data_IF_672878409374
#
_entry.id   IF_672878409374
#
_cell.length_a   1.000
_cell.length_b   1.000
_cell.length_c   1.000
_cell.angle_alpha   90.00
_cell.angle_beta   90.00
_cell.angle_gamma   90.00
#
_symmetry.space_group_name_H-M   'P 1'
#
loop_
_entity.id
_entity.type
_entity.pdbx_description
1 polymer ?
#
# COMPACT_ATOMS: atom_id res chain seq x y z
N UNK A 1 65.66 -18.08 0.03
CA UNK A 1 64.40 -17.02 -1.09
C UNK A 1 64.29 -15.91 -1.55
N UNK A 2 64.26 -15.87 -2.56
CA UNK A 2 63.79 -14.92 -3.15
C UNK A 2 63.39 -13.48 -2.73
N UNK A 3 63.65 -11.88 -3.11
CA UNK A 3 63.81 -11.01 -2.36
C UNK A 3 62.46 -10.66 -2.27
N UNK A 4 62.08 -11.26 -3.62
CA UNK A 4 60.67 -10.49 -4.51
C UNK A 4 59.24 -11.54 -3.50
N UNK A 5 59.62 -12.75 -3.22
CA UNK A 5 58.81 -13.91 -2.57
C UNK A 5 58.78 -13.31 -0.83
N UNK A 6 59.80 -12.80 -0.31
CA UNK A 6 59.88 -12.36 1.05
C UNK A 6 58.48 -10.91 0.97
N UNK A 7 58.98 -9.88 -0.09
CA UNK A 7 58.16 -8.66 -0.16
C UNK A 7 56.83 -9.16 -0.56
N UNK A 8 56.29 -9.96 -1.13
CA UNK A 8 54.90 -10.63 -1.24
C UNK A 8 54.46 -11.21 -0.01
N UNK A 9 55.24 -11.90 0.31
CA UNK A 9 54.77 -12.55 1.78
C UNK A 9 53.98 -11.26 3.10
N UNK A 10 55.08 -10.48 3.06
CA UNK A 10 55.01 -9.50 3.95
C UNK A 10 53.56 -8.35 3.56
N UNK A 11 53.50 -8.29 2.07
CA UNK A 11 52.36 -7.76 1.41
C UNK A 11 51.44 -8.47 2.05
N UNK A 12 50.96 -9.75 1.99
CA UNK A 12 49.92 -10.80 2.28
C UNK A 12 49.66 -10.76 3.66
N UNK A 13 50.63 -10.50 4.48
CA UNK A 13 50.18 -10.92 6.20
C UNK A 13 50.07 -9.15 6.27
N UNK A 14 50.66 -8.33 6.30
CA UNK A 14 49.92 -6.49 6.27
C UNK A 14 47.82 -6.67 5.74
N UNK A 15 48.04 -7.38 4.31
CA UNK A 15 46.75 -7.18 4.24
C UNK A 15 46.46 -8.04 4.89
N UNK A 16 46.21 -9.09 5.38
CA UNK A 16 45.63 -10.09 6.07
C UNK A 16 45.26 -9.48 7.73
N UNK A 17 46.11 -8.71 8.14
CA UNK A 17 45.92 -7.72 9.56
C UNK A 17 44.89 -6.45 9.10
N UNK A 18 45.13 -6.05 8.13
CA UNK A 18 44.33 -4.55 7.91
C UNK A 18 42.59 -5.51 7.35
N UNK A 19 42.68 -6.50 6.42
CA UNK A 19 41.05 -6.97 6.36
C UNK A 19 40.87 -7.81 7.95
N UNK A 20 41.73 -8.57 8.61
CA UNK A 20 41.01 -9.45 9.56
C UNK A 20 40.90 -8.54 11.24
N UNK A 21 41.64 -7.28 11.25
CA UNK A 21 41.58 -7.00 12.53
C UNK A 21 40.73 -5.46 12.33
N UNK A 22 39.25 -5.76 12.78
CA UNK A 22 38.11 -4.85 12.47
C UNK A 22 38.79 -3.48 12.80
N UNK A 23 39.11 -2.91 13.80
CA UNK A 23 39.53 -1.53 13.64
C UNK A 23 40.07 -0.88 12.73
N UNK A 24 41.59 -1.79 11.97
CA UNK A 24 42.26 -1.43 11.52
C UNK A 24 41.44 -1.45 10.04
N UNK A 25 40.77 -2.61 9.63
CA UNK A 25 39.79 -2.26 8.40
C UNK A 25 38.98 -0.99 8.80
N UNK A 26 37.97 -0.89 9.62
CA UNK A 26 37.35 0.10 9.81
C UNK A 26 37.91 1.91 9.36
N UNK A 27 39.39 2.06 9.63
CA UNK A 27 40.17 3.15 9.89
C UNK A 27 40.38 3.39 8.37
N UNK A 28 41.13 2.31 8.17
CA UNK A 28 42.13 2.57 6.79
C UNK A 28 41.03 2.18 5.27
N UNK A 29 40.17 1.41 5.25
CA UNK A 29 39.28 0.75 4.59
C UNK A 29 37.62 1.41 4.71
N UNK A 30 37.18 1.17 5.56
CA UNK A 30 35.60 1.16 5.47
C UNK A 30 35.22 2.74 5.73
N UNK A 31 35.98 3.33 6.56
CA UNK A 31 35.70 4.91 6.68
C UNK A 31 35.44 5.60 5.49
N UNK A 32 36.76 4.87 5.28
CA UNK A 32 37.27 6.79 4.44
C UNK A 32 36.03 6.40 2.75
N UNK A 33 36.15 5.01 2.43
CA UNK A 33 34.96 4.24 1.51
C UNK A 33 33.83 4.87 1.89
N UNK A 34 32.67 4.59 3.00
CA UNK A 34 31.90 5.01 2.93
C UNK A 34 31.82 7.04 3.30
N UNK A 35 32.57 7.13 3.45
CA UNK A 35 32.79 8.69 3.93
C UNK A 35 32.96 9.46 1.79
N UNK A 36 33.38 8.74 0.73
CA UNK A 36 33.09 8.77 -0.06
C UNK A 36 31.85 8.65 -0.70
N UNK A 37 31.43 7.69 -0.44
CA UNK A 37 29.81 6.97 -1.05
C UNK A 37 29.03 8.00 -0.46
N UNK A 38 29.25 8.88 1.07
CA UNK A 38 27.98 9.78 1.30
C UNK A 38 28.19 10.96 0.46
N UNK A 39 29.57 10.98 0.24
CA UNK A 39 29.08 12.59 -1.11
C UNK A 39 28.90 12.16 -2.42
N UNK A 40 28.63 11.13 -2.94
CA UNK A 40 28.35 10.31 -4.15
C UNK A 40 26.75 10.12 -4.34
N UNK A 41 25.82 9.95 -3.05
CA UNK A 41 25.30 9.58 -2.92
C UNK A 41 24.34 10.46 -3.65
N UNK A 42 23.16 10.70 -4.17
CA UNK A 42 22.15 11.43 -4.13
C UNK A 42 21.77 12.03 -2.24
N UNK A 43 21.05 13.54 -2.50
CA UNK A 43 20.35 13.71 -1.29
C UNK A 43 19.40 13.24 -0.77
N UNK A 44 18.86 12.63 0.09
CA UNK A 44 17.77 11.92 1.02
C UNK A 44 16.58 12.78 0.33
N UNK A 45 15.65 12.54 -0.04
CA UNK A 45 14.18 13.39 -0.45
C UNK A 45 13.57 13.90 0.91
N UNK A 46 12.96 14.58 1.01
CA UNK A 46 12.00 14.85 2.61
C UNK A 46 11.18 14.10 3.48
N UNK A 47 10.71 13.26 1.94
CA UNK A 47 9.38 12.06 1.97
C UNK A 47 10.61 10.87 2.08
N UNK A 48 11.55 10.42 2.23
CA UNK A 48 12.23 9.25 2.50
C UNK A 48 13.12 9.85 4.19
N UNK A 49 12.95 11.31 4.25
CA UNK A 49 13.88 11.48 5.99
C UNK A 49 12.28 11.33 6.88
N UNK A 50 11.31 12.01 6.32
CA UNK A 50 9.91 11.44 7.07
C UNK A 50 9.43 10.21 7.49
N UNK A 51 9.63 9.20 6.58
CA UNK A 51 9.73 7.86 6.47
C UNK A 51 10.31 7.42 7.20
N UNK A 52 11.63 7.78 7.36
CA UNK A 52 12.59 7.01 8.35
C UNK A 52 12.36 7.67 9.39
N UNK A 53 12.05 9.10 9.96
CA UNK A 53 12.01 9.42 11.41
C UNK A 53 10.71 9.24 11.97
N UNK A 54 9.58 8.69 11.46
CA UNK A 54 8.56 7.84 11.04
C UNK A 54 8.43 6.60 11.87
N UNK A 55 9.00 5.86 11.32
CA UNK A 55 9.37 4.74 11.35
C UNK A 55 10.32 3.96 12.63
N UNK A 56 9.52 3.24 13.13
CA UNK A 56 10.17 2.19 14.27
C UNK A 56 11.01 0.87 13.98
N UNK A 57 12.46 0.74 13.64
CA UNK A 57 12.59 -0.30 13.23
C UNK A 57 12.42 -1.84 14.25
N UNK A 58 11.88 -2.50 13.98
CA UNK A 58 11.67 -3.71 14.97
C UNK A 58 12.78 -4.59 14.93
N UNK A 59 12.54 -5.84 14.92
CA UNK A 59 12.97 -7.00 15.12
C UNK A 59 13.75 -7.27 13.93
N UNK A 60 13.28 -7.01 13.13
CA UNK A 60 14.08 -7.01 11.21
C UNK A 60 15.18 -6.51 10.67
N UNK A 61 15.44 -5.30 11.96
CA UNK A 61 16.61 -4.33 12.05
C UNK A 61 17.93 -5.35 12.02
N UNK A 62 17.45 -6.43 12.70
CA UNK A 62 18.82 -7.19 12.90
C UNK A 62 19.09 -8.51 11.91
N UNK A 63 18.40 -8.51 10.83
CA UNK A 63 18.58 -9.29 9.72
C UNK A 63 19.79 -8.48 8.81
N UNK A 64 19.83 -7.27 8.75
CA UNK A 64 20.59 -5.85 8.21
C UNK A 64 22.15 -6.37 9.04
N UNK A 65 22.29 -6.74 10.52
CA UNK A 65 23.27 -6.64 11.08
C UNK A 65 24.18 -7.84 10.95
N UNK A 66 23.56 -8.71 9.78
CA UNK A 66 24.40 -10.10 9.66
C UNK A 66 24.48 -11.46 10.49
N UNK A 67 23.96 -10.88 12.10
CA UNK A 67 23.86 -11.37 13.10
C UNK A 67 22.76 -11.53 14.12
N UNK A 68 21.53 -12.07 13.25
CA UNK A 68 20.49 -11.62 13.84
C UNK A 68 20.10 -12.53 15.39
N UNK A 69 19.69 -11.81 16.18
CA UNK A 69 19.19 -12.31 17.30
C UNK A 69 17.97 -13.04 17.46
N UNK A 70 18.09 -14.33 17.27
CA UNK A 70 16.82 -15.53 16.91
C UNK A 70 15.86 -15.58 18.57
N UNK A 71 16.56 -16.06 19.35
CA UNK A 71 15.87 -15.62 20.86
C UNK A 71 15.11 -14.50 21.35
N UNK A 72 15.68 -13.66 20.99
CA UNK A 72 14.85 -11.89 20.84
C UNK A 72 13.14 -12.39 19.84
N UNK A 73 13.32 -12.82 18.90
CA UNK A 73 12.27 -13.18 17.69
C UNK A 73 11.29 -14.14 18.46
N UNK A 74 12.11 -15.33 18.83
CA UNK A 74 11.27 -16.13 19.14
C UNK A 74 10.76 -16.27 20.85
N UNK A 75 11.44 -14.90 21.58
CA UNK A 75 10.66 -13.88 22.88
C UNK A 75 9.09 -13.78 23.08
N UNK A 76 8.77 -13.18 21.36
CA UNK A 76 7.50 -12.78 21.42
C UNK A 76 6.61 -13.42 20.87
N UNK A 77 5.28 -13.37 22.00
CA UNK A 77 4.18 -13.97 22.69
C UNK A 77 3.27 -14.68 21.23
N UNK A 78 2.93 -15.41 21.18
CA UNK A 78 2.63 -15.99 19.29
C UNK A 78 1.07 -15.84 19.66
N UNK A 79 0.84 -14.98 18.25
CA UNK A 79 -0.73 -14.80 18.58
C UNK A 79 -1.76 -15.82 18.27
N UNK A 80 -2.73 -15.25 18.76
CA UNK A 80 -3.94 -16.51 18.69
C UNK A 80 -5.39 -16.14 18.24
N UNK A 81 -5.79 -16.39 17.35
CA UNK A 81 -7.24 -16.24 16.81
C UNK A 81 -8.10 -16.14 18.24
N UNK A 82 -8.85 -15.43 17.95
CA UNK A 82 -10.38 -15.57 19.39
C UNK A 82 -11.12 -16.74 18.48
N UNK A 83 -12.24 -17.07 19.37
CA UNK A 83 -13.27 -18.03 19.23
C UNK A 83 -14.01 -17.66 17.85
N UNK A 84 -14.21 -16.54 17.75
CA UNK A 84 -15.00 -15.50 16.39
C UNK A 84 -14.23 -16.04 15.02
N UNK A 85 -12.87 -15.21 15.14
CA UNK A 85 -12.20 -15.28 14.53
C UNK A 85 -11.54 -16.81 13.48
N UNK A 86 -11.71 -17.69 14.26
CA UNK A 86 -10.99 -18.96 14.32
C UNK A 86 -12.58 -19.75 13.69
N UNK A 87 -13.77 -19.53 14.72
CA UNK A 87 -14.86 -20.34 13.53
C UNK A 87 -14.96 -19.36 12.35
N UNK A 88 -14.46 -18.25 11.66
CA UNK A 88 -14.70 -17.67 10.67
C UNK A 88 -13.66 -18.52 9.59
N UNK A 89 -12.53 -18.49 10.12
CA UNK A 89 -11.65 -19.32 9.45
C UNK A 89 -12.10 -20.78 9.08
N UNK A 90 -12.73 -21.23 10.03
CA UNK A 90 -13.01 -23.07 9.89
C UNK A 90 -14.14 -23.03 9.07
N UNK A 91 -15.29 -22.07 9.06
CA UNK A 91 -16.92 -22.68 8.13
C UNK A 91 -16.64 -21.37 6.95
N UNK A 92 -16.14 -19.95 7.19
CA UNK A 92 -16.54 -19.16 6.28
C UNK A 92 -15.61 -19.03 4.75
N UNK A 93 -14.10 -19.17 5.40
CA UNK A 93 -13.17 -19.58 4.88
C UNK A 93 -13.03 -20.44 3.68
N UNK A 94 -13.50 -21.78 5.00
CA UNK A 94 -13.60 -23.36 4.28
C UNK A 94 -14.80 -23.51 3.45
N UNK A 95 -16.04 -22.52 3.35
CA UNK A 95 -17.00 -22.49 2.69
C UNK A 95 -16.28 -21.81 0.92
N UNK A 96 -15.76 -20.73 1.66
CA UNK A 96 -15.27 -19.81 0.28
C UNK A 96 -14.28 -21.07 -0.63
N UNK A 97 -13.47 -21.54 -0.02
CA UNK A 97 -12.31 -22.09 -1.23
C UNK A 97 -13.32 -23.40 -1.54
N UNK A 98 -14.49 -24.23 -1.02
CA UNK A 98 -15.19 -25.05 -1.64
C UNK A 98 -16.09 -24.52 -2.70
N UNK A 99 -16.56 -23.40 -2.74
CA UNK A 99 -17.13 -22.64 -3.81
C UNK A 99 -16.28 -22.06 -4.85
N UNK A 100 -15.26 -22.24 -5.12
CA UNK A 100 -14.39 -21.88 -6.00
C UNK A 100 -13.37 -23.10 -6.71
N UNK A 101 -13.68 -23.47 -8.44
CA UNK A 101 -12.98 -23.88 -8.95
C UNK A 101 -11.99 -23.27 -9.86
N UNK A 102 -10.39 -23.21 -9.15
CA UNK A 102 -9.55 -22.40 -9.67
C UNK A 102 -9.10 -22.41 -10.98
N UNK A 103 -9.12 -23.77 -11.78
CA UNK A 103 -9.10 -23.80 -13.32
C UNK A 103 -10.38 -23.34 -13.91
N UNK A 104 -11.71 -23.44 -13.42
CA UNK A 104 -12.25 -21.93 -14.10
C UNK A 104 -12.79 -20.90 -14.16
N UNK A 105 -12.03 -20.21 -12.70
CA UNK A 105 -11.11 -19.06 -12.72
C UNK A 105 -10.16 -18.40 -13.91
N UNK A 106 -9.51 -19.34 -13.47
CA UNK A 106 -8.00 -19.18 -14.47
C UNK A 106 -7.89 -19.39 -15.95
N UNK A 107 -8.85 -20.64 -16.33
CA UNK A 107 -8.63 -20.72 -17.93
C UNK A 107 -10.23 -20.43 -18.89
N UNK A 108 -11.26 -19.97 -18.14
CA UNK A 108 -12.50 -20.00 -18.25
C UNK A 108 -13.33 -18.87 -18.20
N UNK A 109 -12.93 -18.20 -17.28
CA UNK A 109 -13.82 -17.37 -16.27
C UNK A 109 -13.12 -15.93 -16.71
N UNK A 110 -11.69 -16.17 -16.43
CA UNK A 110 -11.03 -15.05 -16.23
C UNK A 110 -11.38 -14.32 -14.60
N UNK A 111 -12.01 -14.81 -13.97
CA UNK A 111 -12.82 -13.99 -12.79
C UNK A 111 -13.39 -15.00 -11.63
N UNK A 112 -13.81 -14.44 -10.37
CA UNK A 112 -14.54 -15.23 -9.35
C UNK A 112 -15.86 -15.22 -9.93
N UNK A 113 -16.23 -16.52 -9.54
CA UNK A 113 -17.99 -16.56 -10.24
C UNK A 113 -19.16 -15.54 -9.31
N UNK A 114 -20.06 -15.52 -9.99
CA UNK A 114 -20.95 -14.20 -8.73
C UNK A 114 -21.32 -14.83 -7.93
N UNK A 115 -21.51 -15.94 -7.78
CA UNK A 115 -22.25 -16.90 -6.63
C UNK A 115 -20.90 -16.41 -5.17
N UNK A 116 -19.97 -16.62 -5.66
CA UNK A 116 -18.59 -15.96 -5.01
C UNK A 116 -18.54 -14.74 -4.57
N UNK A 117 -18.41 -13.81 -5.53
CA UNK A 117 -18.66 -12.36 -4.99
C UNK A 117 -19.74 -12.13 -4.12
N UNK A 118 -21.05 -12.92 -4.25
CA UNK A 118 -21.94 -12.38 -3.50
C UNK A 118 -22.15 -12.87 -1.79
N UNK A 119 -21.24 -14.46 -2.01
CA UNK A 119 -20.79 -14.94 -0.55
C UNK A 119 -19.71 -13.94 -0.07
N UNK A 120 -18.68 -13.66 -0.82
CA UNK A 120 -17.67 -13.09 -0.03
C UNK A 120 -18.23 -11.44 0.44
N UNK A 121 -19.25 -11.09 -0.15
CA UNK A 121 -20.05 -9.69 -0.01
C UNK A 121 -20.68 -10.12 1.49
N UNK A 122 -21.39 -10.99 1.44
CA UNK A 122 -22.84 -11.27 2.40
C UNK A 122 -22.31 -11.95 3.87
N UNK A 123 -21.19 -12.71 3.89
CA UNK A 123 -20.60 -13.42 4.71
C UNK A 123 -19.05 -11.86 5.62
N UNK A 124 -19.30 -10.43 4.53
CA UNK A 124 -17.83 -9.57 5.05
C UNK A 124 -16.64 -10.07 5.02
N UNK A 125 -16.07 -10.74 4.07
CA UNK A 125 -14.73 -10.83 3.80
C UNK A 125 -14.45 -9.66 3.22
N UNK A 126 -15.63 -8.64 2.94
CA UNK A 126 -14.44 -7.17 2.47
C UNK A 126 -14.47 -6.13 3.67
N UNK A 127 -14.91 -6.77 4.69
CA UNK A 127 -14.66 -5.97 5.87
C UNK A 127 -14.25 -6.23 6.98
N UNK A 128 -13.35 -7.17 6.95
CA UNK A 128 -13.11 -7.82 8.35
C UNK A 128 -12.21 -7.13 9.05
N UNK A 129 -11.20 -6.14 8.87
CA UNK A 129 -10.60 -5.47 9.24
C UNK A 129 -11.71 -4.23 10.17
N UNK A 130 -12.51 -3.76 9.56
CA UNK A 130 -13.63 -2.69 10.13
C UNK A 130 -14.42 -3.05 11.53
N UNK A 131 -14.38 -1.97 12.06
CA UNK A 131 -14.97 -2.26 13.69
C UNK A 131 -16.37 -2.59 13.53
N UNK A 132 -16.51 -3.20 14.39
CA UNK A 132 -17.97 -3.70 14.79
C UNK A 132 -19.47 -2.42 14.94
N UNK A 133 -18.62 -1.52 15.59
CA UNK A 133 -19.43 -0.22 15.65
C UNK A 133 -20.35 0.44 14.00
N UNK A 134 -18.73 -0.03 12.88
CA UNK A 134 -19.57 0.38 11.18
C UNK A 134 -20.01 -0.78 10.98
N UNK A 135 -20.00 -2.03 11.40
CA UNK A 135 -21.02 -3.12 10.94
C UNK A 135 -19.95 -4.23 10.12
N UNK A 136 -18.54 -4.05 10.46
CA UNK A 136 -17.56 -4.81 10.11
C UNK A 136 -17.48 -6.21 11.00
N UNK A 137 -16.24 -6.63 10.76
CA UNK A 137 -15.72 -7.94 12.00
C UNK A 137 -14.96 -7.82 12.95
N UNK A 138 -14.26 -6.77 12.76
CA UNK A 138 -13.14 -6.09 13.94
C UNK A 138 -12.18 -6.99 14.21
N UNK A 139 -11.76 -8.44 12.88
CA UNK A 139 -11.12 -8.84 13.04
C UNK A 139 -9.23 -8.95 13.38
N UNK A 140 -8.71 -9.20 13.81
CA UNK A 140 -6.93 -9.09 14.35
C UNK A 140 -6.28 -9.01 12.54
N UNK A 141 -5.40 -8.24 12.65
CA UNK A 141 -4.23 -8.42 11.38
C UNK A 141 -3.82 -10.02 11.64
N UNK A 142 -3.93 -10.67 12.50
CA UNK A 142 -3.89 -11.99 12.47
C UNK A 142 -4.48 -13.10 11.92
N UNK A 143 -5.93 -12.84 12.58
CA UNK A 143 -7.06 -13.28 11.23
C UNK A 143 -6.79 -13.61 10.24
N UNK A 144 -6.71 -11.60 9.49
CA UNK A 144 -6.77 -11.36 8.07
C UNK A 144 -5.52 -12.63 7.17
N UNK A 145 -4.32 -12.60 8.05
CA UNK A 145 -3.34 -13.31 7.43
C UNK A 145 -3.73 -14.42 7.40
N UNK A 146 -3.70 -15.36 7.90
CA UNK A 146 -4.67 -16.72 8.40
C UNK A 146 -5.55 -17.15 7.24
N UNK A 147 -6.91 -16.09 7.64
CA UNK A 147 -7.82 -15.97 6.29
C UNK A 147 -7.15 -15.93 5.01
N UNK A 148 -6.76 -15.17 4.85
CA UNK A 148 -5.73 -14.92 3.33
C UNK A 148 -5.10 -16.48 3.33
N UNK A 149 -4.18 -16.45 4.06
CA UNK A 149 -2.76 -17.80 3.70
C UNK A 149 -4.57 -18.62 3.12
N UNK A 150 -4.95 -19.11 3.72
CA UNK A 150 -6.09 -20.52 3.71
C UNK A 150 -6.72 -20.32 2.27
N UNK A 151 -7.22 -19.22 1.96
CA UNK A 151 -8.14 -18.77 0.37
C UNK A 151 -6.81 -19.05 -0.16
N UNK A 152 -5.58 -18.32 -0.17
CA UNK A 152 -4.72 -18.48 -0.72
C UNK A 152 -3.85 -20.34 -1.65
N UNK A 153 -4.29 -20.89 -0.78
CA UNK A 153 -4.29 -22.15 -0.77
C UNK A 153 -5.27 -23.11 -1.93
N UNK A 154 -6.60 -22.26 -2.37
CA UNK A 154 -7.12 -22.77 -2.90
C UNK A 154 -7.27 -22.09 -4.15
N UNK A 155 -7.12 -20.78 -4.40
CA UNK A 155 -7.24 -19.35 -5.38
C UNK A 155 -6.29 -18.44 -5.12
N UNK A 156 -5.21 -18.22 -6.27
CA UNK A 156 -5.09 -16.41 -5.81
C UNK A 156 -5.33 -15.19 -6.47
N UNK A 157 -7.01 -15.27 -7.04
CA UNK A 157 -8.07 -14.71 -7.58
C UNK A 157 -8.94 -14.46 -5.82
N UNK A 158 -9.16 -15.53 -5.35
CA UNK A 158 -9.78 -15.39 -4.05
C UNK A 158 -9.57 -14.90 -2.85
N UNK A 159 -8.06 -15.39 -2.64
CA UNK A 159 -7.12 -14.67 -1.95
C UNK A 159 -7.12 -13.01 -1.90
N UNK A 160 -6.45 -12.84 -2.99
CA UNK A 160 -6.34 -11.24 -3.36
C UNK A 160 -7.38 -10.28 -3.49
N UNK A 161 -8.42 -10.49 -3.81
CA UNK A 161 -10.26 -10.23 -3.57
C UNK A 161 -10.46 -9.70 -2.11
N UNK A 162 -9.91 -10.73 -1.60
CA UNK A 162 -9.90 -10.61 0.02
C UNK A 162 -9.06 -9.17 0.80
N UNK A 163 -7.89 -9.62 -0.01
CA UNK A 163 -7.15 -9.03 0.74
C UNK A 163 -6.80 -7.77 0.86
N UNK A 164 -6.93 -6.96 -0.33
CA UNK A 164 -6.74 -5.58 -0.78
C UNK A 164 -7.97 -4.66 0.03
N UNK A 165 -9.00 -4.88 0.37
CA UNK A 165 -10.02 -4.49 1.22
C UNK A 165 -9.39 -4.23 2.33
N UNK A 166 -8.99 -5.17 3.07
CA UNK A 166 -8.45 -5.24 4.64
C UNK A 166 -7.05 -4.97 4.89
N UNK A 167 -6.79 -4.55 3.84
CA UNK A 167 -4.91 -3.75 4.01
C UNK A 167 -4.96 -2.88 3.55
N UNK A 168 -4.86 -2.55 1.96
CA UNK A 168 -4.11 -1.52 1.51
C UNK A 168 -5.54 -0.87 0.52
N UNK A 169 -7.02 -1.02 0.91
CA UNK A 169 -7.94 -0.61 0.84
C UNK A 169 -8.38 0.79 1.65
N UNK A 170 -9.27 1.89 1.22
CA UNK A 170 -9.31 3.14 1.59
C UNK A 170 -9.82 3.03 3.24
N UNK A 171 -10.40 1.96 3.74
CA UNK A 171 -11.26 1.46 4.78
C UNK A 171 -9.73 1.86 6.15
N UNK A 172 -8.73 1.09 6.37
CA UNK A 172 -8.20 1.49 6.75
C UNK A 172 -7.46 3.05 7.29
N UNK A 173 -7.35 3.89 5.69
CA UNK A 173 -7.11 5.49 5.97
C UNK A 173 -7.95 6.13 6.29
N UNK A 174 -9.82 5.68 6.20
CA UNK A 174 -10.51 6.34 6.81
C UNK A 174 -10.09 5.91 8.29
N UNK A 175 -10.05 5.38 9.11
CA UNK A 175 -10.39 4.17 10.70
C UNK A 175 -9.18 5.31 10.64
N UNK A 176 -8.24 5.78 10.50
CA UNK A 176 -6.96 6.55 10.98
C UNK A 176 -7.38 7.81 10.60
N UNK A 177 -7.28 8.32 9.67
CA UNK A 177 -7.45 10.05 8.80
C UNK A 177 -8.79 10.72 8.00
N UNK A 178 -10.01 9.65 8.14
CA UNK A 178 -10.71 10.24 8.07
C UNK A 178 -12.02 11.30 9.12
N UNK A 179 -12.96 12.02 8.22
CA UNK A 179 -13.67 12.83 9.31
C UNK A 179 -14.63 11.96 9.41
N UNK A 180 -15.28 12.23 10.53
CA UNK A 180 -17.02 11.40 11.30
C UNK A 180 -17.45 11.53 10.08
N UNK A 181 -17.99 12.37 9.03
CA UNK A 181 -18.45 11.95 8.02
C UNK A 181 -18.21 11.25 7.13
N UNK A 182 -17.08 11.15 6.47
CA UNK A 182 -16.58 10.56 5.93
C UNK A 182 -16.64 8.76 6.30
N UNK A 183 -16.12 8.74 7.62
CA UNK A 183 -15.97 7.29 8.43
C UNK A 183 -17.85 6.62 8.05
N UNK A 184 -18.55 7.74 8.59
CA UNK A 184 -20.05 7.41 9.02
C UNK A 184 -20.65 6.67 7.40
N UNK A 185 -20.22 7.57 6.41
CA UNK A 185 -20.84 7.36 5.29
C UNK A 185 -20.13 6.07 4.51
N UNK A 186 -18.55 5.69 4.47
CA UNK A 186 -18.28 4.99 3.42
C UNK A 186 -18.04 3.46 4.50
N UNK A 187 -17.40 3.48 5.85
CA UNK A 187 -17.28 2.34 6.48
C UNK A 187 -18.27 1.14 6.90
N UNK A 188 -19.47 1.74 6.73
CA UNK A 188 -20.88 1.14 6.95
C UNK A 188 -20.72 0.10 5.49
N UNK A 189 -20.73 1.08 4.35
CA UNK A 189 -20.80 0.44 2.66
C UNK A 189 -19.23 -0.41 2.71
N UNK A 190 -18.53 0.03 2.92
CA UNK A 190 -17.74 -1.27 2.98
C UNK A 190 -17.58 -2.38 3.26
N UNK A 191 -18.10 -2.31 4.87
CA UNK A 191 -18.25 -3.39 5.63
C UNK A 191 -19.04 -4.40 4.65
N UNK A 192 -20.45 -4.00 4.37
CA UNK A 192 -21.08 -4.79 3.66
C UNK A 192 -21.18 -5.28 2.53
N UNK A 193 -19.47 -4.79 1.81
CA UNK A 193 -19.74 -4.91 0.61
C UNK A 193 -20.28 -4.26 -0.56
N UNK A 194 -21.23 -3.39 0.02
CA UNK A 194 -22.16 -2.06 -1.29
C UNK A 194 -21.25 -1.64 -1.80
N UNK A 195 -19.80 -1.05 -1.18
CA UNK A 195 -18.58 -0.82 -1.74
C UNK A 195 -17.40 -1.44 -2.11
N UNK A 196 -16.87 -1.39 -3.19
CA UNK A 196 -15.90 -2.19 -3.45
C UNK A 196 -14.57 -1.39 -3.61
N UNK A 197 -13.88 -1.57 -3.05
CA UNK A 197 -12.48 -0.37 -2.83
C UNK A 197 -11.25 -0.69 -3.84
N UNK A 198 -10.51 -0.05 -4.16
CA UNK A 198 -8.74 -0.09 -4.96
C UNK A 198 -8.94 1.30 -4.43
N UNK A 199 -7.30 1.17 -4.07
CA UNK A 199 -6.08 2.31 -4.42
C UNK A 199 -5.14 2.15 -5.13
N UNK A 200 -5.03 3.65 -5.84
CA UNK A 200 -4.32 3.80 -7.12
C UNK A 200 -3.71 4.89 -6.75
N UNK A 201 -2.22 3.47 -6.68
CA UNK A 201 -1.11 4.93 -6.08
C UNK A 201 0.22 4.31 -7.28
N UNK A 202 0.08 3.20 -7.86
CA UNK A 202 1.27 3.35 -8.68
C UNK A 202 1.03 3.48 -9.99
N UNK A 203 2.03 4.44 -10.64
CA UNK A 203 2.02 4.84 -12.09
C UNK A 203 2.93 4.53 -13.20
N UNK A 204 2.88 4.58 -14.22
CA UNK A 204 3.72 3.95 -15.74
C UNK A 204 5.19 4.54 -15.23
N UNK A 205 5.68 5.51 -14.45
CA UNK A 205 6.81 6.17 -13.88
C UNK A 205 6.97 5.96 -12.61
N UNK A 206 6.16 5.65 -11.68
CA UNK A 206 6.51 5.78 -10.26
C UNK A 206 6.05 4.24 -9.31
N UNK A 207 6.50 3.18 -9.39
CA UNK A 207 6.48 2.22 -8.87
C UNK A 207 6.59 2.32 -7.48
N UNK A 208 8.66 1.71 -7.48
CA UNK A 208 8.94 1.42 -5.86
C UNK A 208 9.00 2.95 -5.19
N UNK A 209 9.73 3.69 -5.66
CA UNK A 209 9.30 5.65 -5.28
C UNK A 209 7.91 5.73 -5.51
N UNK A 210 7.69 5.73 -4.86
CA UNK A 210 5.88 5.85 -4.59
C UNK A 210 5.79 7.52 -4.45
N UNK A 211 6.64 8.36 -4.11
CA UNK A 211 7.06 9.75 -3.93
C UNK A 211 7.12 10.32 -4.66
N UNK A 212 7.61 9.76 -6.25
CA UNK A 212 8.05 10.38 -7.79
C UNK A 212 6.42 10.40 -8.17
N UNK A 213 5.43 10.11 -8.02
CA UNK A 213 4.21 10.07 -9.08
C UNK A 213 3.88 11.37 -9.85
N UNK A 214 3.72 11.04 -11.17
CA UNK A 214 3.52 12.26 -11.78
C UNK A 214 2.18 12.79 -11.68
N UNK A 215 1.54 11.86 -11.34
CA UNK A 215 0.15 12.41 -11.34
C UNK A 215 -0.14 13.61 -10.47
N UNK A 216 -1.14 14.55 -11.12
CA UNK A 216 -1.49 15.60 -9.99
C UNK A 216 -2.37 16.14 -10.30
N UNK A 217 -2.81 17.11 -8.92
CA UNK A 217 -3.77 18.48 -8.86
C UNK A 217 -3.74 19.52 -8.56
N UNK A 218 -4.29 20.26 -9.57
CA UNK A 218 -4.57 21.75 -9.08
C UNK A 218 -5.29 22.43 -8.71
N UNK A 219 -5.69 22.91 -7.32
CA UNK A 219 -6.85 23.32 -6.80
C UNK A 219 -7.30 24.57 -7.51
N UNK A 220 -8.39 24.72 -7.49
CA UNK A 220 -9.49 25.46 -8.05
C UNK A 220 -10.78 25.72 -7.52
N UNK A 221 -11.47 26.80 -7.88
CA UNK A 221 -12.77 27.17 -7.91
C UNK A 221 -13.50 26.31 -9.36
N UNK A 222 -14.51 25.94 -9.37
CA UNK A 222 -15.68 25.19 -9.41
C UNK A 222 -17.36 24.86 -9.07
N UNK A 223 -17.50 23.74 -9.94
CA UNK A 223 -19.20 23.74 -9.57
C UNK A 223 -19.16 22.88 -9.36
N UNK A 224 -19.82 22.01 -7.68
CA UNK A 224 -19.86 20.64 -7.48
C UNK A 224 -21.74 21.07 -6.57
N UNK A 225 -22.61 20.10 -7.65
CA UNK A 225 -24.19 19.99 -7.43
C UNK A 225 -25.12 21.56 -7.26
N UNK A 226 -24.57 22.38 -8.15
CA UNK A 226 -24.99 23.55 -8.24
C UNK A 226 -24.44 24.62 -7.55
N UNK A 227 -23.79 24.53 -7.12
CA UNK A 227 -22.78 25.32 -5.96
C UNK A 227 -21.38 25.79 -6.53
N UNK A 228 -20.93 26.85 -6.21
CA UNK A 228 -19.28 27.11 -6.22
C UNK A 228 -18.72 26.83 -5.30
N UNK A 229 -17.22 25.74 -5.45
CA UNK A 229 -16.88 25.35 -4.71
C UNK A 229 -15.47 25.31 -4.85
N UNK A 230 -14.60 25.17 -3.51
CA UNK A 230 -13.20 25.02 -3.55
C UNK A 230 -13.12 23.52 -4.15
N UNK A 231 -12.33 23.46 -5.23
CA UNK A 231 -12.10 21.46 -5.49
C UNK A 231 -10.60 21.61 -5.94
N UNK A 232 -10.64 20.78 -7.00
CA UNK A 232 -9.19 20.39 -7.58
C UNK A 232 -9.87 19.76 -8.64
N UNK A 233 -8.70 20.18 -9.76
CA UNK A 233 -8.84 19.19 -11.30
C UNK A 233 -7.59 18.54 -11.45
N UNK A 234 -8.15 17.12 -11.09
CA UNK A 234 -6.37 16.10 -10.73
C UNK A 234 -6.22 15.54 -12.45
N UNK A 235 -5.26 14.96 -12.87
CA UNK A 235 -4.97 14.46 -13.94
C UNK A 235 -3.74 13.22 -13.17
N UNK A 236 -4.62 11.94 -13.78
CA UNK A 236 -3.68 11.07 -13.72
C UNK A 236 -3.84 9.28 -14.37
N UNK A 237 -2.41 8.99 -14.93
CA UNK A 237 -2.77 7.55 -15.70
C UNK A 237 -2.18 6.26 -14.34
N UNK A 238 -2.76 5.86 -14.37
CA UNK A 238 -2.18 4.37 -12.70
C UNK A 238 -1.94 3.08 -13.43
N UNK A 239 -1.60 2.01 -13.15
CA UNK A 239 -1.50 1.13 -13.45
C UNK A 239 -1.59 -0.24 -12.11
N UNK A 240 -1.78 -1.63 -12.91
CA UNK A 240 -2.01 -3.10 -11.79
C UNK A 240 -2.48 -2.61 -10.38
N UNK A 241 -3.70 -1.37 -10.62
CA UNK A 241 -4.55 -1.39 -9.74
C UNK A 241 -5.54 -2.57 -9.31
N UNK A 242 -5.07 -3.29 -7.99
CA UNK A 242 -6.30 -4.30 -7.96
C UNK A 242 -7.23 -3.76 -6.89
N UNK A 243 -8.24 -4.72 -7.74
CA UNK A 243 -10.05 -4.44 -7.77
C UNK A 243 -10.25 -3.15 -8.66
N UNK A 244 -9.36 -2.18 -9.30
CA UNK A 244 -10.04 -1.20 -10.26
C UNK A 244 -11.18 -1.72 -11.21
N UNK A 245 -11.32 -3.08 -12.56
CA UNK A 245 -12.24 -2.91 -13.19
C UNK A 245 -13.66 -3.29 -12.00
N UNK A 246 -13.63 -3.64 -10.63
CA UNK A 246 -14.48 -3.98 -9.99
C UNK A 246 -14.92 -3.05 -9.04
N UNK A 247 -14.19 -1.89 -8.77
CA UNK A 247 -14.30 -0.89 -7.60
C UNK A 247 -15.03 0.02 -7.79
N UNK A 248 -16.19 0.31 -6.83
CA UNK A 248 -17.00 1.11 -6.92
C UNK A 248 -16.04 2.41 -6.17
N UNK A 249 -15.36 2.23 -5.31
CA UNK A 249 -14.68 3.49 -4.73
C UNK A 249 -13.07 3.76 -4.88
N UNK A 250 -12.77 4.34 -5.57
CA UNK A 250 -11.26 4.43 -5.63
C UNK A 250 -10.65 5.11 -4.89
N UNK A 251 -9.40 4.85 -3.77
CA UNK A 251 -8.85 5.38 -3.04
C UNK A 251 -7.65 6.12 -4.45
N UNK A 252 -7.40 7.64 -4.49
CA UNK A 252 -6.11 7.70 -5.36
C UNK A 252 -5.61 8.86 -4.84
N UNK A 253 -4.22 8.34 -5.29
CA UNK A 253 -3.07 9.53 -4.64
C UNK A 253 -2.55 10.24 -5.57
N UNK A 254 -2.10 11.34 -5.87
CA UNK A 254 -1.47 12.38 -6.38
C UNK A 254 -0.92 13.62 -5.70
N UNK A 255 -0.16 14.12 -6.42
CA UNK A 255 1.07 15.61 -5.91
C UNK A 255 -0.43 16.88 -5.99
N UNK A 256 -0.40 17.57 -5.15
CA UNK A 256 -1.76 18.90 -5.00
C UNK A 256 -1.00 19.77 -5.13
N UNK A 257 -1.31 20.80 -6.07
CA UNK A 257 -0.65 22.09 -6.25
C UNK A 257 -1.85 23.43 -5.94
N UNK A 258 -1.41 24.31 -5.43
CA UNK A 258 -2.27 25.46 -5.01
C UNK A 258 -1.47 26.64 -5.33
N UNK A 259 -1.27 26.85 -6.60
CA UNK A 259 -0.65 27.93 -7.48
C UNK A 259 -1.00 29.11 -7.15
N UNK A 260 -2.35 29.66 -6.74
CA UNK A 260 -3.24 31.07 -6.62
C UNK A 260 -3.65 30.99 -5.23
N UNK A 261 -2.66 30.17 -4.25
CA UNK A 261 -3.06 30.38 -2.93
C UNK A 261 -4.23 30.23 -2.09
N UNK A 262 -5.28 29.54 -2.89
CA UNK A 262 -7.36 29.18 -2.34
C UNK A 262 -7.07 28.54 -1.60
N UNK A 263 -6.15 27.71 -0.62
CA UNK A 263 -5.84 27.01 0.55
C UNK A 263 -4.99 27.57 1.75
N UNK A 264 -4.32 28.89 0.94
CA UNK A 264 -3.49 29.23 2.25
C UNK A 264 -1.89 28.35 1.95
N UNK A 265 -0.72 29.04 2.00
CA UNK A 265 0.43 28.34 2.53
C UNK A 265 1.56 27.97 1.17
N UNK A 266 1.96 26.87 1.19
CA UNK A 266 2.80 26.50 0.24
C UNK A 266 2.50 26.24 -1.39
N UNK A 267 2.87 26.76 -2.57
CA UNK A 267 2.43 26.30 -3.91
C UNK A 267 1.88 24.91 -3.90
N UNK A 268 2.96 24.09 -3.55
CA UNK A 268 3.46 22.80 -3.47
C UNK A 268 2.90 22.05 -2.47
N UNK A 269 1.83 21.77 -2.38
CA UNK A 269 1.04 21.18 -0.88
C UNK A 269 1.93 19.64 -0.80
N UNK A 270 1.91 18.85 -1.38
CA UNK A 270 2.76 17.28 -1.62
C UNK A 270 1.70 16.32 -1.85
N UNK A 271 2.10 14.65 -1.68
CA UNK A 271 1.41 14.25 -1.82
C UNK A 271 -0.14 14.07 -1.10
N UNK A 272 -1.58 13.60 -1.56
CA UNK A 272 -3.17 14.01 -1.50
C UNK A 272 -3.39 12.89 -1.57
N UNK A 273 -4.49 12.34 -0.71
CA UNK A 273 -5.69 10.92 -1.08
C UNK A 273 -6.54 11.10 -0.82
N UNK A 274 -7.76 10.79 -2.31
CA UNK A 274 -8.87 11.22 -2.37
C UNK A 274 -9.50 10.06 -2.53
N UNK A 275 -10.81 10.16 -1.62
CA UNK A 275 -12.05 9.08 -2.19
C UNK A 275 -12.83 9.28 -3.50
N UNK A 276 -12.56 8.68 -4.77
CA UNK A 276 -13.60 9.42 -6.43
C UNK A 276 -14.23 8.21 -6.25
N UNK A 277 -15.62 8.15 -6.34
CA UNK A 277 -16.53 7.30 -6.92
C UNK A 277 -16.00 7.01 -8.10
N UNK A 278 -16.31 5.42 -8.76
CA UNK A 278 -15.53 5.25 -10.14
C UNK A 278 -16.97 5.68 -10.99
N UNK A 279 -18.07 5.92 -10.95
CA UNK A 279 -19.02 6.88 -11.71
C UNK A 279 -18.77 7.72 -11.88
N UNK A 280 -17.89 8.91 -11.25
CA UNK A 280 -17.08 9.91 -11.51
C UNK A 280 -17.45 10.44 -12.76
N UNK A 281 -17.54 11.33 -13.29
CA UNK A 281 -17.38 11.75 -14.53
C UNK A 281 -15.89 12.50 -14.51
N UNK A 282 -15.66 11.39 -15.91
CA UNK A 282 -13.83 11.34 -16.29
C UNK A 282 -13.10 10.23 -15.46
N UNK A 283 -13.50 9.91 -14.75
CA UNK A 283 -13.05 8.59 -14.15
C UNK A 283 -13.03 7.56 -15.61
N UNK A 284 -12.18 6.85 -15.49
CA UNK A 284 -11.91 5.68 -16.26
C UNK A 284 -10.80 4.90 -15.74
N UNK A 285 -11.65 3.27 -15.46
CA UNK A 285 -11.02 2.30 -14.68
C UNK A 285 -11.32 0.70 -15.73
N UNK A 286 -11.77 1.10 -17.33
CA UNK A 286 -12.12 -0.37 -17.93
C UNK A 286 -11.29 -1.23 -18.48
N UNK A 287 -10.45 -1.36 -18.25
CA UNK A 287 -9.21 -2.35 -18.99
C UNK A 287 -8.60 -3.58 -17.96
N UNK A 288 -8.23 -4.51 -17.73
CA UNK A 288 -7.93 -5.27 -17.25
C UNK A 288 -6.13 -5.72 -17.30
N UNK A 289 -5.89 -5.67 -16.65
CA UNK A 289 -4.45 -6.38 -16.80
C UNK A 289 -4.47 -7.81 -15.88
N UNK A 290 -3.69 -8.59 -16.28
CA UNK A 290 -3.30 -9.91 -15.64
C UNK A 290 -1.97 -10.67 -15.26
N UNK A 291 -1.61 -9.92 -14.12
CA UNK A 291 -0.42 -9.76 -13.53
C UNK A 291 0.08 -11.27 -13.20
N UNK A 292 1.49 -11.70 -14.08
CA UNK A 292 1.80 -13.10 -13.83
C UNK A 292 0.75 -14.55 -14.17
N UNK A 293 -0.14 -13.83 -15.02
CA UNK A 293 -1.30 -14.55 -15.45
C UNK A 293 -2.32 -14.82 -14.13
N UNK A 294 -2.18 -14.42 -13.06
CA UNK A 294 -2.70 -14.72 -12.06
C UNK A 294 -4.61 -13.79 -12.20
N UNK A 295 -5.46 -14.11 -12.35
CA UNK A 295 -6.87 -13.91 -12.86
C UNK A 295 -7.38 -13.09 -11.65
N UNK A 296 -7.21 -12.27 -10.62
CA UNK A 296 -7.78 -11.56 -9.78
C UNK A 296 -7.92 -9.96 -10.48
N UNK A 297 -8.87 -9.09 -9.92
CA UNK A 297 -9.31 -8.42 -10.54
C UNK A 297 -8.29 -7.57 -10.68
N UNK A 298 -7.59 -6.53 -11.29
CA UNK A 298 -6.62 -5.80 -11.95
C UNK A 298 -6.62 -4.65 -13.08
N UNK A 299 -6.31 -3.53 -12.82
CA UNK A 299 -6.42 -3.00 -14.12
C UNK A 299 -6.07 -1.59 -13.89
N UNK A 300 -5.75 -0.87 -14.99
CA UNK A 300 -5.41 1.07 -15.12
C UNK A 300 -6.36 1.82 -14.47
N UNK A 301 -6.35 2.95 -14.16
CA UNK A 301 -7.28 3.50 -13.95
C UNK A 301 -6.82 5.17 -14.27
N UNK A 302 -7.33 5.89 -15.17
CA UNK A 302 -7.10 6.90 -15.87
C UNK A 302 -7.99 8.40 -15.56
N UNK A 303 -7.60 9.55 -16.01
CA UNK A 303 -8.98 10.46 -15.90
C UNK A 303 -7.63 12.23 -15.86
N UNK A 304 -8.45 12.90 -16.78
CA UNK A 304 -7.63 13.90 -17.50
C UNK A 304 -8.48 14.94 -17.12
N UNK A 305 -7.97 16.12 -16.38
CA UNK A 305 -8.38 17.37 -15.97
C UNK A 305 -10.08 16.97 -15.15
N UNK A 306 -10.04 15.56 -13.97
CA UNK A 306 -11.35 16.08 -13.65
C UNK A 306 -11.84 16.43 -12.21
N UNK A 307 -12.64 17.53 -12.38
CA UNK A 307 -12.55 18.11 -11.31
C UNK A 307 -13.35 17.36 -9.73
N UNK A 308 -12.81 17.44 -9.00
CA UNK A 308 -13.10 16.66 -8.03
C UNK A 308 -13.12 17.97 -6.44
N UNK A 309 -14.45 17.97 -5.82
CA UNK A 309 -14.64 19.14 -4.81
C UNK A 309 -13.63 18.41 -3.79
N UNK A 310 -12.70 19.45 -2.66
CA UNK A 310 -11.82 18.84 -1.80
C UNK A 310 -12.39 18.20 -0.69
N UNK A 311 -14.01 18.00 -0.15
CA UNK A 311 -14.25 17.49 0.67
C UNK A 311 -14.04 15.56 0.12
N UNK A 312 -13.66 15.26 -1.29
CA UNK A 312 -13.04 13.97 -1.63
C UNK A 312 -11.61 13.66 -0.90
N UNK A 313 -10.72 14.75 -0.37
CA UNK A 313 -9.38 14.15 0.31
C UNK A 313 -10.12 13.70 1.52
N UNK A 314 -9.33 12.17 1.86
CA UNK A 314 -9.79 11.51 2.86
C UNK A 314 -9.13 12.87 4.09
N UNK A 315 -9.97 12.50 5.19
CA UNK A 315 -9.85 13.78 6.29
C UNK A 315 -9.79 15.29 5.83
N UNK A 316 -10.58 15.38 4.67
CA UNK A 316 -11.24 16.49 4.28
C UNK A 316 -9.80 18.00 3.42
N UNK A 317 -10.14 18.90 3.45
CA UNK A 317 -9.21 19.86 3.32
C UNK A 317 -7.89 20.26 3.53
N UNK A 318 -7.99 20.28 5.41
CA UNK A 318 -7.20 20.49 6.22
C UNK A 318 -6.07 19.44 6.05
N UNK A 319 -6.40 18.27 5.22
CA UNK A 319 -5.38 16.66 5.01
C UNK A 319 -4.83 16.66 3.58
N UNK A 320 -5.04 17.62 2.82
CA UNK A 320 -4.16 18.59 1.57
C UNK A 320 -3.11 18.16 1.78
N UNK A 321 -2.22 17.06 1.13
CA UNK A 321 -0.48 17.52 1.60
C UNK A 321 0.04 16.25 2.70
N UNK A 322 -0.58 15.80 3.12
CA UNK A 322 -0.23 14.99 4.18
C UNK A 322 -0.67 13.34 4.12
N UNK A 323 -0.11 13.19 2.80
CA UNK A 323 -0.75 11.50 1.83
C UNK A 323 0.31 10.32 2.75
N UNK A 324 1.48 11.38 3.04
CA UNK A 324 2.60 10.08 3.31
C UNK A 324 2.39 9.93 5.25
N UNK A 325 1.45 10.52 5.45
CA UNK A 325 1.42 10.39 7.44
C UNK A 325 0.97 8.97 7.82
#
# INVERSE_FOLDING_TARGET
MSAVILTLVVIAVLAAIVLGVRPLRRALLSAPIFNLYRKVLPQMSDTERDALEAGTVWWEGELFRGRPDWSRLLAYPRPRLTDAEQQFLDNQAEQACRMVNDWSVTQERYDLPADVWTYLKTQGFLGMIIPKEYGGLGFSAYAHSEIVTKLSTRSSALAVSVMVPNSLGPAELLLHYGTDEQKNHYLPRLARGDEVPAFALTSPWAGSDAAAIPDSGIVCKGEWQGREVIGMRVTWDKRYITLAPVCTLLGLAFRLYDPDGLLGGKKDLGITCALVPHDHPGVDTGRRHFPLNAMFMNGPTRGTDVFMPLDFVIGGPAMAGQGWR
#
